data_IF_775348850735
#
_entry.id   IF_775348850735
#
_cell.length_a   1.000
_cell.length_b   1.000
_cell.length_c   1.000
_cell.angle_alpha   90.00
_cell.angle_beta   90.00
_cell.angle_gamma   90.00
#
_symmetry.space_group_name_H-M   'P 1'
#
loop_
_entity.id
_entity.type
_entity.pdbx_description
1 polymer ?
#
# COMPACT_ATOMS: atom_id res chain seq x y z
N UNK A 1 -12.00 -28.49 -2.84
CA UNK A 1 -11.52 -27.15 -2.31
C UNK A 1 -12.07 -26.19 -2.27
N UNK A 2 -12.94 -25.49 -1.69
CA UNK A 2 -14.22 -24.31 -1.54
C UNK A 2 -13.76 -23.21 -1.71
N UNK A 3 -13.54 -22.75 -3.06
CA UNK A 3 -13.17 -21.33 -3.94
C UNK A 3 -14.02 -20.69 -2.46
N UNK A 4 -13.97 -19.62 -1.31
CA UNK A 4 -14.86 -18.85 -0.70
C UNK A 4 -15.11 -17.68 -1.78
N UNK A 5 -16.41 -17.23 -2.09
CA UNK A 5 -16.61 -16.57 -2.95
C UNK A 5 -15.89 -14.89 -1.93
N UNK A 6 -15.31 -14.52 -2.70
CA UNK A 6 -14.71 -12.58 -2.67
C UNK A 6 -16.36 -12.23 -2.60
N UNK A 7 -17.02 -12.16 -1.22
CA UNK A 7 -17.62 -11.74 -0.85
C UNK A 7 -16.98 -10.21 -0.45
N UNK A 8 -17.08 -9.35 -1.30
CA UNK A 8 -16.39 -7.75 -0.45
C UNK A 8 -17.59 -7.46 0.69
N UNK A 9 -17.44 -7.66 1.79
CA UNK A 9 -18.47 -7.11 2.21
C UNK A 9 -18.84 -5.44 2.30
N UNK A 10 -19.68 -5.54 1.72
CA UNK A 10 -20.26 -3.92 1.54
C UNK A 10 -20.49 -3.69 2.69
N UNK A 11 -20.30 -3.81 3.72
CA UNK A 11 -20.08 -2.69 5.17
C UNK A 11 -20.79 -1.53 4.53
N UNK A 12 -22.06 -0.80 5.02
CA UNK A 12 -22.54 0.21 4.32
C UNK A 12 -22.00 1.64 5.36
N UNK A 13 -20.19 1.62 5.05
CA UNK A 13 -19.81 3.20 5.46
C UNK A 13 -20.27 4.10 4.25
N UNK A 14 -20.27 5.15 4.80
CA UNK A 14 -20.74 6.37 3.79
C UNK A 14 -19.49 6.97 3.31
N UNK A 15 -18.14 6.13 3.42
CA UNK A 15 -16.87 6.48 2.59
C UNK A 15 -16.37 5.23 2.03
N UNK A 16 -16.34 4.56 1.11
CA UNK A 16 -15.81 3.51 0.30
C UNK A 16 -14.48 2.98 0.73
N UNK A 17 -13.92 1.66 0.98
CA UNK A 17 -13.16 1.00 1.64
C UNK A 17 -12.37 1.09 0.14
N UNK A 18 -10.82 1.21 0.16
CA UNK A 18 -9.89 1.04 -1.37
C UNK A 18 -8.54 0.60 -0.45
N UNK A 19 -8.13 -0.43 -0.89
CA UNK A 19 -6.62 -0.68 -1.35
C UNK A 19 -5.98 -0.05 -2.09
N UNK A 20 -4.84 0.58 -1.40
CA UNK A 20 -4.08 1.67 -2.91
C UNK A 20 -2.71 1.22 -2.84
N UNK A 21 -2.41 0.27 -3.72
CA UNK A 21 -1.20 -0.40 -4.14
C UNK A 21 -0.49 0.29 -4.53
N UNK A 22 0.95 0.79 -4.13
CA UNK A 22 2.12 1.52 -4.12
C UNK A 22 3.04 0.42 -4.84
N UNK A 23 3.68 1.07 -5.87
CA UNK A 23 4.70 0.45 -6.58
C UNK A 23 6.07 0.94 -5.70
N UNK A 24 6.36 1.48 -4.65
CA UNK A 24 7.31 2.07 -4.21
C UNK A 24 6.75 3.00 -2.59
N UNK A 25 7.63 2.96 -1.61
CA UNK A 25 7.51 3.82 -0.68
C UNK A 25 7.12 5.47 -1.10
N UNK A 26 5.85 5.97 -1.07
CA UNK A 26 4.81 7.50 -1.39
C UNK A 26 6.07 8.30 -0.74
N UNK A 27 6.20 8.43 0.66
CA UNK A 27 6.86 9.24 1.52
C UNK A 27 8.36 8.98 1.74
N UNK A 28 9.26 10.03 1.08
CA UNK A 28 8.88 11.80 1.10
C UNK A 28 8.58 11.58 -0.12
N UNK A 29 8.27 13.18 -0.40
CA UNK A 29 7.39 13.10 -2.32
C UNK A 29 8.59 14.17 -2.49
N UNK A 30 10.14 13.22 -2.87
CA UNK A 30 11.30 14.17 -3.11
C UNK A 30 11.08 14.35 -4.60
N UNK A 31 10.87 12.45 -4.96
CA UNK A 31 11.25 12.49 -6.45
C UNK A 31 9.83 12.44 -7.38
N UNK A 32 10.16 12.55 -8.20
CA UNK A 32 8.47 12.73 -9.37
C UNK A 32 7.66 11.37 -9.50
N UNK A 33 8.38 10.41 -9.14
CA UNK A 33 7.87 9.28 -9.02
C UNK A 33 6.91 8.91 -7.51
N UNK A 34 7.79 9.36 -6.81
CA UNK A 34 6.86 9.35 -5.38
C UNK A 34 6.14 10.75 -5.21
N UNK A 35 6.51 11.95 -5.64
CA UNK A 35 5.15 13.01 -5.71
C UNK A 35 3.83 12.65 -6.00
N UNK A 36 3.64 12.08 -7.52
CA UNK A 36 2.81 11.69 -8.25
C UNK A 36 1.91 10.25 -7.19
N UNK A 37 2.62 9.15 -6.99
CA UNK A 37 1.84 8.55 -5.43
C UNK A 37 1.10 8.77 -4.53
N UNK A 38 1.98 10.26 -3.75
CA UNK A 38 1.92 10.76 -2.51
C UNK A 38 0.30 11.45 -2.51
N UNK A 39 0.31 12.29 -3.55
CA UNK A 39 -1.16 13.32 -4.04
C UNK A 39 -1.77 12.32 -4.69
N UNK A 40 -1.66 11.52 -4.85
CA UNK A 40 -2.70 10.44 -5.31
C UNK A 40 -3.69 9.67 -4.30
N UNK A 41 -2.36 9.13 -3.46
CA UNK A 41 -2.89 8.87 -2.19
C UNK A 41 -3.77 9.82 -1.11
N UNK A 42 -3.37 11.06 -1.16
CA UNK A 42 -3.91 12.16 -0.11
C UNK A 42 -5.20 12.32 -1.36
N UNK A 43 -5.28 12.70 -2.87
CA UNK A 43 -6.78 12.65 -3.14
C UNK A 43 -7.75 11.83 -2.39
N UNK A 44 -7.23 10.09 -2.94
CA UNK A 44 -7.98 9.05 -2.57
C UNK A 44 -8.24 9.14 -1.20
N UNK A 45 -6.89 9.68 -0.19
CA UNK A 45 -7.74 9.96 1.31
C UNK A 45 -8.91 10.71 1.66
N UNK A 46 -8.97 11.56 1.14
CA UNK A 46 -9.47 12.29 1.31
C UNK A 46 -11.21 12.32 1.53
N UNK A 47 -11.64 11.19 0.01
CA UNK A 47 -12.89 10.37 -0.32
C UNK A 47 -13.22 9.59 0.01
N UNK A 48 -11.93 8.43 0.75
CA UNK A 48 -12.49 6.96 0.34
C UNK A 48 -11.46 6.63 2.08
N UNK A 49 -11.62 5.59 2.96
CA UNK A 49 -11.01 4.97 3.93
C UNK A 49 -9.82 3.73 3.18
N UNK A 50 -8.91 4.53 2.82
CA UNK A 50 -7.60 3.95 2.18
C UNK A 50 -7.04 3.33 2.81
N UNK A 51 -6.04 2.21 2.58
CA UNK A 51 -5.31 0.85 3.22
C UNK A 51 -4.18 1.60 2.00
N UNK A 52 -3.14 1.27 2.81
CA UNK A 52 -2.02 1.88 1.78
C UNK A 52 -1.31 0.04 1.93
N UNK A 53 -0.22 -0.35 1.11
CA UNK A 53 0.23 -0.92 0.83
C UNK A 53 1.47 -0.92 0.02
N UNK A 54 2.70 -1.50 -0.40
CA UNK A 54 3.67 -0.92 -0.96
C UNK A 54 5.30 -2.07 -0.69
N UNK A 55 5.85 -2.55 -1.31
CA UNK A 55 7.00 -2.93 -1.00
C UNK A 55 8.29 -2.24 -0.51
N UNK A 56 8.77 -2.73 0.27
CA UNK A 56 10.66 -2.13 0.76
C UNK A 56 11.61 -2.99 0.61
N UNK A 57 12.33 -3.00 0.71
CA UNK A 57 14.05 -3.76 0.48
C UNK A 57 14.01 -3.53 2.13
N UNK A 58 13.91 -2.13 2.75
CA UNK A 58 14.31 -2.08 3.66
C UNK A 58 13.16 -1.56 4.91
N UNK A 59 13.74 -1.54 6.25
CA UNK A 59 12.77 -1.11 6.81
C UNK A 59 12.59 0.19 6.32
N UNK A 60 10.97 1.27 6.14
CA UNK A 60 10.92 2.55 6.13
C UNK A 60 11.18 3.39 7.24
N UNK A 61 11.44 4.75 7.26
CA UNK A 61 11.67 5.56 8.70
C UNK A 61 10.50 5.62 9.58
N UNK A 62 10.88 5.69 10.79
CA UNK A 62 9.54 5.87 11.74
C UNK A 62 8.70 6.98 11.34
N UNK A 63 9.35 8.46 10.72
CA UNK A 63 8.48 9.32 10.70
C UNK A 63 7.47 9.11 9.45
N UNK A 64 8.64 8.61 8.26
CA UNK A 64 7.89 8.22 7.15
C UNK A 64 6.27 7.36 7.50
N UNK A 65 6.22 6.08 7.96
CA UNK A 65 5.13 5.28 8.53
C UNK A 65 4.10 6.02 9.43
N UNK A 66 4.63 7.11 10.55
CA UNK A 66 3.89 8.09 10.55
C UNK A 66 2.76 9.27 10.12
N UNK A 67 3.56 9.26 8.86
CA UNK A 67 2.91 10.41 8.13
C UNK A 67 1.57 9.76 7.41
N UNK A 68 2.49 8.08 7.24
CA UNK A 68 1.36 7.51 6.19
C UNK A 68 0.69 6.62 7.09
N UNK A 69 0.28 6.54 8.32
CA UNK A 69 -0.73 6.33 9.38
C UNK A 69 -1.66 7.08 9.63
N UNK A 70 -1.13 8.72 9.02
CA UNK A 70 -2.15 9.78 9.85
C UNK A 70 -3.11 9.80 8.81
N UNK A 71 -2.59 9.55 7.62
CA UNK A 71 -3.60 9.89 6.32
C UNK A 71 -4.31 8.35 5.79
N UNK A 72 -3.66 7.10 6.29
CA UNK A 72 -4.60 5.76 5.92
C UNK A 72 -5.12 5.36 6.79
N UNK A 73 -5.92 4.99 6.61
CA UNK A 73 -6.74 3.62 7.95
C UNK A 73 -5.53 2.34 7.92
N UNK A 74 -4.53 1.90 7.36
CA UNK A 74 -4.04 0.55 7.67
C UNK A 74 -3.07 1.45 6.40
N UNK A 75 -1.60 0.85 7.09
CA UNK A 75 -0.27 0.69 6.07
C UNK A 75 0.72 0.01 6.15
N UNK A 76 0.73 -1.12 4.78
CA UNK A 76 1.75 -1.81 5.18
C UNK A 76 2.89 -2.33 3.96
N UNK A 77 4.18 -2.43 5.10
CA UNK A 77 4.93 -2.19 4.35
C UNK A 77 5.42 -3.95 4.15
N UNK A 78 5.83 -4.22 2.44
CA UNK A 78 5.97 -5.49 2.26
C UNK A 78 7.64 -5.55 2.20
N UNK A 79 8.09 -6.33 3.15
CA UNK A 79 9.56 -6.73 2.79
C UNK A 79 10.04 -7.47 1.48
N UNK A 80 10.73 -7.41 0.35
CA UNK A 80 10.66 -7.82 -0.22
C UNK A 80 12.10 -8.40 -0.19
N UNK A 81 11.88 -9.94 0.41
CA UNK A 81 13.11 -10.73 1.17
C UNK A 81 14.46 -11.06 -0.49
N UNK A 82 15.49 -10.84 -0.63
CA UNK A 82 16.74 -11.29 -1.98
C UNK A 82 16.24 -12.74 -2.10
N UNK A 83 15.59 -13.95 -1.56
CA UNK A 83 15.54 -14.98 -1.71
C UNK A 83 14.52 -14.95 -2.17
N UNK A 84 13.38 -14.34 -2.79
CA UNK A 84 12.37 -15.06 -3.16
C UNK A 84 12.21 -14.35 -4.89
N UNK A 85 13.46 -13.81 -4.89
CA UNK A 85 13.71 -13.19 -6.46
C UNK A 85 14.53 -14.43 -6.99
N UNK A 86 15.39 -15.21 -6.33
CA UNK A 86 15.77 -16.07 -6.91
C UNK A 86 14.78 -17.78 -7.01
N UNK A 87 14.08 -17.78 -6.15
CA UNK A 87 13.09 -18.96 -5.84
C UNK A 87 11.61 -18.44 -6.92
N UNK A 88 11.56 -17.58 -7.50
CA UNK A 88 10.61 -17.54 -8.80
C UNK A 88 11.47 -17.08 -10.18
N UNK A 89 12.74 -17.06 -10.31
CA UNK A 89 13.83 -17.12 -11.35
C UNK A 89 13.81 -18.48 -11.88
N UNK A 90 14.17 -19.11 -10.38
CA UNK A 90 14.26 -20.96 -10.81
C UNK A 90 12.77 -21.67 -11.27
N UNK A 91 11.73 -21.15 -11.26
CA UNK A 91 10.14 -21.91 -11.28
C UNK A 91 9.95 -21.22 -12.99
N UNK A 92 11.30 -20.20 -13.57
CA UNK A 92 10.70 -19.79 -14.86
C UNK A 92 11.82 -20.86 -16.17
#
# INVERSE_FOLDING_TARGET
>A
MRAKPFLVDVTMNPRPNILYLAHRVPYPPNRGDRIRSFHFLEFLAERAEVSLAFPSEATPPRETMQTLKGICRRVAAARLGPQTRWLRAAWS
#
